data_IF_459099547718
#
_entry.id   IF_459099547718
#
_cell.length_a   1.000
_cell.length_b   1.000
_cell.length_c   1.000
_cell.angle_alpha   90.00
_cell.angle_beta   90.00
_cell.angle_gamma   90.00
#
_symmetry.space_group_name_H-M   'P 1'
#
loop_
_entity.id
_entity.type
_entity.pdbx_description
1 polymer ?
#
# COMPACT_ATOMS: atom_id res chain seq x y z
N UNK A 1 -11.29 -11.68 -3.48
CA UNK A 1 -11.61 -12.90 -2.54
C UNK A 1 -12.35 -13.16 -1.60
N UNK A 2 -13.24 -14.48 -1.74
CA UNK A 2 -14.44 -14.41 -1.00
C UNK A 2 -14.16 -16.65 -0.53
N UNK A 3 -13.46 -16.75 -0.01
CA UNK A 3 -13.07 -17.86 1.02
C UNK A 3 -12.14 -17.97 1.68
N UNK A 4 -12.60 -18.18 3.27
CA UNK A 4 -11.41 -18.77 4.17
C UNK A 4 -10.64 -19.73 3.96
N UNK A 5 -9.76 -19.49 3.36
CA UNK A 5 -8.98 -20.90 3.16
C UNK A 5 -8.23 -21.17 4.98
N UNK A 6 -9.10 -21.94 4.89
CA UNK A 6 -8.55 -22.75 6.68
C UNK A 6 -6.98 -22.41 6.69
N UNK A 7 -6.59 -22.12 7.46
CA UNK A 7 -4.96 -21.84 7.92
C UNK A 7 -4.51 -20.59 7.18
N UNK A 8 -4.96 -20.11 6.73
CA UNK A 8 -4.77 -18.32 6.04
C UNK A 8 -4.00 -17.49 6.40
N UNK A 9 -3.04 -16.89 6.52
CA UNK A 9 -2.42 -15.91 7.02
C UNK A 9 -2.19 -14.52 6.21
N UNK A 10 -2.83 -13.67 6.75
CA UNK A 10 -2.62 -12.07 5.89
C UNK A 10 -1.56 -11.10 6.87
N UNK A 11 -0.91 -10.11 6.13
CA UNK A 11 0.06 -9.32 6.46
C UNK A 11 -0.46 -8.05 5.71
N UNK A 12 -0.72 -7.16 6.42
CA UNK A 12 -0.46 -6.10 5.78
C UNK A 12 0.46 -4.83 6.35
N UNK A 13 0.95 -4.77 5.06
CA UNK A 13 2.65 -4.30 5.73
C UNK A 13 2.61 -2.47 5.25
N UNK A 14 2.61 -1.79 6.56
CA UNK A 14 2.32 -0.38 6.25
C UNK A 14 0.74 0.11 6.71
N UNK A 15 0.27 -1.02 7.59
CA UNK A 15 -1.05 -1.04 7.87
C UNK A 15 -1.54 0.70 8.51
N UNK A 16 -0.84 1.84 8.67
CA UNK A 16 -1.11 2.61 9.63
C UNK A 16 -2.18 2.65 10.15
N UNK A 17 -3.36 3.25 10.45
CA UNK A 17 -4.53 2.84 11.71
C UNK A 17 -5.44 1.85 11.33
N UNK A 18 -4.84 0.85 10.73
CA UNK A 18 -5.79 -0.49 9.89
C UNK A 18 -7.12 -0.36 8.87
N UNK A 19 -7.01 0.83 8.58
CA UNK A 19 -8.23 1.31 8.01
C UNK A 19 -8.46 0.01 6.66
N UNK A 20 -7.63 -0.31 5.73
CA UNK A 20 -7.50 -1.30 5.05
C UNK A 20 -7.70 -3.18 5.78
N UNK A 21 -6.92 -2.91 6.55
CA UNK A 21 -6.49 -4.43 7.41
C UNK A 21 -7.81 -4.86 7.91
N UNK A 22 -8.03 -4.61 8.59
CA UNK A 22 -9.51 -4.61 9.22
C UNK A 22 -10.51 -4.84 8.43
N UNK A 23 -10.54 -4.57 6.94
CA UNK A 23 -11.91 -5.26 5.83
C UNK A 23 -11.04 -6.41 5.22
N UNK A 24 -9.49 -6.05 5.01
CA UNK A 24 -9.33 -7.30 4.26
C UNK A 24 -8.93 -8.89 4.61
N UNK A 25 -8.75 -7.88 6.55
CA UNK A 25 -8.14 -9.69 7.38
C UNK A 25 -9.31 -10.22 7.67
N UNK A 26 -10.36 -9.93 8.09
CA UNK A 26 -11.75 -10.88 8.02
C UNK A 26 -11.91 -11.87 7.03
N UNK A 27 -11.34 -11.52 5.95
CA UNK A 27 -11.76 -13.17 4.84
C UNK A 27 -10.23 -14.01 4.92
N UNK A 28 -9.42 -13.59 6.30
CA UNK A 28 -8.41 -14.79 6.49
C UNK A 28 -8.24 -15.23 7.85
N UNK A 29 -7.84 -16.55 8.48
CA UNK A 29 -8.17 -17.20 9.52
C UNK A 29 -6.97 -16.32 10.82
N UNK A 30 -5.99 -15.76 9.88
CA UNK A 30 -4.90 -15.43 11.06
C UNK A 30 -4.83 -14.07 10.28
N UNK A 31 -4.83 -12.90 11.37
CA UNK A 31 -4.74 -11.57 10.26
C UNK A 31 -3.56 -10.28 11.35
N UNK A 32 -1.81 -9.77 10.33
CA UNK A 32 -1.76 -9.21 10.99
C UNK A 32 -1.53 -7.63 10.34
N UNK A 33 -1.12 -7.05 11.07
CA UNK A 33 -0.75 -5.68 10.59
C UNK A 33 0.22 -4.65 11.36
N UNK A 34 2.06 -4.50 10.70
CA UNK A 34 2.90 -4.03 10.59
C UNK A 34 2.97 -2.12 10.14
N UNK A 35 3.16 -1.47 11.37
CA UNK A 35 3.79 -0.45 11.59
C UNK A 35 4.45 -0.27 11.79
N UNK A 36 5.81 1.29 11.52
CA UNK A 36 6.74 1.78 12.58
C UNK A 36 5.72 3.10 13.21
N UNK A 37 4.37 3.52 12.87
CA UNK A 37 4.17 4.88 13.91
C UNK A 37 3.21 4.00 15.05
N UNK A 38 3.60 4.18 16.72
CA UNK A 38 3.42 3.46 17.92
C UNK A 38 1.92 4.06 18.09
N UNK A 39 1.78 5.34 17.05
CA UNK A 39 0.29 5.68 17.51
C UNK A 39 -0.71 5.10 16.68
N UNK A 40 -0.14 4.60 15.39
CA UNK A 40 -1.29 4.67 14.58
C UNK A 40 -1.50 3.27 15.02
N UNK A 41 -0.53 2.18 15.17
CA UNK A 41 -0.66 0.92 15.90
C UNK A 41 -1.91 0.62 16.77
N UNK A 42 -1.65 1.43 17.97
CA UNK A 42 -2.45 1.51 19.25
C UNK A 42 -3.91 2.10 19.03
N UNK A 43 -4.22 3.07 17.50
CA UNK A 43 -5.10 3.10 17.47
C UNK A 43 -5.81 2.07 16.45
N UNK A 44 -4.86 1.30 15.67
CA UNK A 44 -5.74 0.15 14.90
C UNK A 44 -5.89 -0.77 15.81
N UNK A 45 -5.24 -0.88 16.62
CA UNK A 45 -5.59 -2.25 17.85
C UNK A 45 -7.02 -2.31 18.59
N UNK A 46 -7.38 -0.51 19.09
CA UNK A 46 -8.68 -0.61 19.82
C UNK A 46 -9.84 -0.49 19.14
N UNK A 47 -9.73 -0.37 17.44
CA UNK A 47 -10.95 -0.37 16.62
C UNK A 47 -10.81 -1.68 16.05
N UNK A 48 -10.01 -2.73 15.93
CA UNK A 48 -10.22 -3.91 15.10
C UNK A 48 -9.45 -5.28 16.39
N UNK A 49 -10.15 -6.19 16.60
CA UNK A 49 -9.88 -7.21 17.35
C UNK A 49 -9.55 -8.44 16.65
N UNK A 50 -9.63 -8.33 15.58
CA UNK A 50 -9.42 -9.71 14.67
C UNK A 50 -7.86 -9.47 14.66
N UNK A 51 -7.39 -8.58 14.36
CA UNK A 51 -5.84 -8.40 13.25
C UNK A 51 -4.79 -8.81 14.71
N UNK A 52 -3.77 -8.72 14.51
CA UNK A 52 -3.02 -8.57 15.72
C UNK A 52 -1.83 -7.30 14.90
N UNK A 53 -1.63 -6.26 15.55
CA UNK A 53 -1.43 -5.00 15.08
C UNK A 53 0.13 -5.30 15.73
N UNK A 54 1.45 -4.69 15.17
CA UNK A 54 3.12 -4.73 15.37
C UNK A 54 3.35 -2.99 15.28
N UNK A 55 3.91 -3.29 15.86
CA UNK A 55 4.83 -2.32 15.86
C UNK A 55 6.26 -2.30 15.26
N UNK A 56 6.93 -2.39 14.16
CA UNK A 56 7.78 -2.73 13.59
C UNK A 56 8.59 -2.23 12.25
N UNK A 57 9.70 -2.42 11.32
CA UNK A 57 10.12 -2.09 10.13
C UNK A 57 9.25 -3.18 9.38
N UNK A 58 8.81 -2.21 8.06
CA UNK A 58 8.95 -3.07 6.59
C UNK A 58 10.03 -4.18 6.41
N UNK A 59 11.31 -3.72 6.86
CA UNK A 59 12.82 -4.03 6.29
C UNK A 59 13.33 -5.67 6.98
N UNK A 60 12.92 -5.25 8.39
CA UNK A 60 12.99 -6.83 9.10
C UNK A 60 11.85 -6.73 9.91
N UNK A 61 10.45 -7.70 9.16
CA UNK A 61 10.03 -8.28 10.18
C UNK A 61 9.67 -8.89 10.94
N UNK A 62 8.84 -9.24 12.23
CA UNK A 62 9.27 -10.54 13.58
C UNK A 62 8.39 -12.03 12.63
N UNK A 63 8.43 -12.04 11.24
CA UNK A 63 7.99 -13.31 10.95
C UNK A 63 8.58 -14.15 10.36
N UNK A 64 8.38 -15.90 10.31
CA UNK A 64 9.66 -17.09 10.02
C UNK A 64 9.69 -16.63 8.42
N UNK A 65 10.53 -17.46 7.23
CA UNK A 65 10.47 -17.49 6.51
C UNK A 65 9.14 -17.95 6.13
N UNK A 66 8.70 -17.81 4.77
CA UNK A 66 7.73 -19.25 4.16
C UNK A 66 6.40 -19.09 5.21
N UNK A 67 5.94 -18.39 5.91
CA UNK A 67 5.13 -18.05 6.80
C UNK A 67 3.58 -17.37 6.45
N UNK A 68 4.00 -16.31 5.27
CA UNK A 68 2.44 -15.43 5.07
C UNK A 68 2.18 -15.92 3.69
N UNK A 69 0.19 -16.20 3.65
CA UNK A 69 0.00 -16.66 2.36
C UNK A 69 -0.37 -15.40 1.70
N UNK A 70 -0.79 -14.38 2.33
CA UNK A 70 -1.10 -12.78 1.55
C UNK A 70 -0.34 -11.63 2.18
N UNK A 71 -0.01 -10.86 1.53
CA UNK A 71 0.66 -9.34 2.43
C UNK A 71 0.01 -8.42 0.91
N UNK A 72 -0.66 -6.84 1.65
CA UNK A 72 -0.57 -5.93 1.01
C UNK A 72 0.10 -4.82 1.24
N UNK A 73 0.46 -4.08 0.70
CA UNK A 73 1.39 -3.41 0.55
C UNK A 73 0.54 -1.71 0.03
N UNK A 74 0.40 -0.80 0.84
CA UNK A 74 -0.75 0.24 -0.17
C UNK A 74 -0.08 1.74 0.73
N UNK A 75 0.28 2.34 -0.32
CA UNK A 75 1.05 3.47 -0.44
C UNK A 75 2.27 3.60 0.44
N UNK A 76 2.62 2.31 0.60
CA UNK A 76 4.41 2.62 1.30
C UNK A 76 5.81 1.75 0.61
N UNK A 77 6.59 2.57 1.16
CA UNK A 77 8.22 1.90 0.78
C UNK A 77 7.82 0.14 0.67
N UNK A 78 8.21 -0.27 -0.17
CA UNK A 78 8.85 -1.40 -0.76
C UNK A 78 9.83 -2.55 -0.17
N UNK A 79 9.03 -3.04 0.84
CA UNK A 79 10.55 -3.81 1.42
C UNK A 79 10.32 -5.23 0.64
N UNK A 80 11.20 -5.54 -0.55
CA UNK A 80 10.51 -6.26 -1.90
C UNK A 80 11.74 -7.61 -1.08
N UNK A 81 12.25 -7.53 -0.33
CA UNK A 81 13.27 -8.97 -0.06
C UNK A 81 12.89 -9.07 1.12
N UNK A 82 12.29 -8.28 2.22
CA UNK A 82 11.80 -9.14 3.62
C UNK A 82 10.31 -9.81 2.91
N UNK A 83 9.41 -8.88 2.30
CA UNK A 83 8.44 -9.86 2.14
C UNK A 83 8.45 -11.11 1.14
N UNK A 84 9.54 -11.37 0.35
CA UNK A 84 9.77 -12.49 -0.38
C UNK A 84 10.57 -13.53 0.81
N UNK A 85 10.89 -13.28 1.83
CA UNK A 85 11.46 -13.81 2.57
C UNK A 85 10.02 -14.62 3.43
N UNK A 86 9.23 -13.54 3.79
CA UNK A 86 8.20 -14.07 4.85
C UNK A 86 7.04 -14.63 3.85
N UNK A 87 6.53 -14.55 2.85
CA UNK A 87 6.04 -14.65 1.68
C UNK A 87 5.90 -16.74 1.80
N UNK A 88 4.97 -16.92 1.65
CA UNK A 88 5.18 -18.63 1.11
C UNK A 88 5.14 -19.02 -0.28
N UNK A 89 6.15 -20.07 -0.77
CA UNK A 89 5.91 -20.48 -1.75
C UNK A 89 4.22 -20.66 -2.28
N UNK A 90 4.29 -19.87 -3.78
CA UNK A 90 2.95 -19.46 -4.42
C UNK A 90 1.81 -18.64 -3.52
N UNK A 91 2.50 -17.63 -2.65
CA UNK A 91 1.54 -16.24 -2.12
C UNK A 91 1.69 -15.47 -2.17
N UNK A 92 0.90 -14.62 -2.32
CA UNK A 92 0.50 -13.16 -2.95
C UNK A 92 1.10 -12.21 -2.34
N UNK A 93 1.83 -11.21 -2.99
CA UNK A 93 1.92 -9.86 -2.56
C UNK A 93 0.61 -8.83 -3.24
N UNK A 94 0.34 -8.10 -2.84
CA UNK A 94 -0.84 -7.17 -3.86
C UNK A 94 -0.17 -5.69 -3.27
N UNK A 95 0.20 -4.76 -4.07
CA UNK A 95 0.92 -3.38 -4.04
C UNK A 95 -0.12 -2.70 -4.73
N UNK A 96 -0.61 -1.36 -3.89
CA UNK A 96 -1.04 -0.41 -4.31
C UNK A 96 -0.80 1.02 -4.25
N UNK A 97 -0.13 1.45 -5.37
CA UNK A 97 0.71 2.76 -5.68
C UNK A 97 -0.33 3.56 -6.32
N UNK A 98 -0.08 4.94 -6.41
CA UNK A 98 -0.02 6.24 -7.22
C UNK A 98 -0.09 5.68 -8.62
N UNK A 99 -1.24 6.01 -9.44
CA UNK A 99 -1.48 6.32 -11.09
C UNK A 99 -0.26 7.18 -11.62
N UNK A 100 0.08 7.46 -13.18
CA UNK A 100 0.59 8.59 -13.61
C UNK A 100 -0.27 9.75 -12.89
N UNK A 101 -1.48 9.43 -13.41
CA UNK A 101 -2.55 10.50 -13.41
C UNK A 101 -3.02 11.00 -11.67
N UNK A 102 -2.64 10.54 -10.36
CA UNK A 102 -2.94 10.75 -8.95
C UNK A 102 -2.38 12.25 -8.79
N UNK A 103 -3.38 12.97 -8.66
CA UNK A 103 -3.72 14.12 -7.96
C UNK A 103 -3.02 14.62 -9.01
N UNK A 104 -3.00 14.69 -10.14
CA UNK A 104 -2.55 15.40 -11.44
C UNK A 104 -2.72 16.79 -11.62
N UNK A 105 -4.35 17.05 -11.23
CA UNK A 105 -5.31 18.48 -11.21
C UNK A 105 -4.51 19.38 -9.76
N UNK A 106 -4.09 19.02 -8.62
CA UNK A 106 -3.59 19.31 -7.66
C UNK A 106 -2.37 19.85 -7.93
N UNK A 107 -1.09 19.36 -8.94
CA UNK A 107 -0.10 19.46 -9.50
C UNK A 107 -0.14 20.20 -10.26
N UNK A 108 -0.92 20.46 -10.91
CA UNK A 108 -1.34 21.53 -11.62
C UNK A 108 -1.70 23.06 -10.69
N UNK A 109 -2.02 22.77 -10.04
CA UNK A 109 -2.08 23.59 -8.78
C UNK A 109 -0.48 24.54 -8.14
N UNK A 110 0.24 23.19 -7.46
CA UNK A 110 1.23 23.19 -7.20
C UNK A 110 2.63 24.10 -8.12
N UNK A 111 2.53 23.24 -9.39
CA UNK A 111 4.02 23.50 -9.82
C UNK A 111 3.61 24.53 -11.33
N UNK A 112 4.59 25.42 -11.78
CA UNK A 112 4.66 25.67 -13.10
C UNK A 112 4.74 25.11 -14.04
N UNK A 113 5.29 23.75 -13.86
CA UNK A 113 5.48 22.53 -15.04
C UNK A 113 4.86 21.20 -14.07
N UNK A 114 3.64 20.97 -14.15
CA UNK A 114 3.16 19.76 -13.43
C UNK A 114 3.96 18.26 -14.44
N UNK A 115 3.93 17.50 -13.96
CA UNK A 115 4.75 16.01 -14.39
C UNK A 115 3.44 14.58 -13.86
N UNK A 116 3.61 13.95 -14.90
CA UNK A 116 2.72 12.49 -13.80
C UNK A 116 3.89 11.90 -13.37
N UNK A 117 2.89 10.72 -12.53
CA UNK A 117 4.36 10.05 -11.97
C UNK A 117 4.37 8.88 -12.85
N UNK A 118 5.92 8.16 -12.26
CA UNK A 118 6.11 7.08 -13.21
C UNK A 118 5.01 6.18 -12.78
N UNK A 119 5.41 5.28 -13.61
CA UNK A 119 4.59 3.91 -13.74
C UNK A 119 5.11 2.70 -12.54
N UNK A 120 4.68 2.33 -11.65
CA UNK A 120 5.69 1.18 -10.92
C UNK A 120 6.82 0.37 -11.60
N UNK A 121 7.80 -0.09 -11.27
CA UNK A 121 8.57 -1.09 -12.12
C UNK A 121 7.89 -2.35 -11.85
N UNK A 122 8.08 -2.91 -12.63
CA UNK A 122 7.90 -4.59 -12.41
C UNK A 122 8.74 -5.14 -11.96
N UNK A 123 8.62 -6.28 -10.84
CA UNK A 123 9.50 -6.91 -9.60
C UNK A 123 9.92 -7.92 -10.56
N UNK A 124 10.90 -8.29 -11.36
CA UNK A 124 11.40 -9.14 -11.84
C UNK A 124 11.58 -11.02 -11.03
N UNK A 125 11.54 -10.84 -9.56
CA UNK A 125 12.18 -11.83 -8.87
C UNK A 125 10.18 -12.90 -8.08
N UNK A 126 9.72 -11.71 -8.76
CA UNK A 126 7.90 -12.56 -8.56
C UNK A 126 7.16 -12.41 -9.85
N UNK A 127 6.29 -13.69 -10.01
CA UNK A 127 5.56 -14.05 -11.36
C UNK A 127 4.44 -12.45 -11.37
N UNK A 128 3.84 -11.64 -12.26
CA UNK A 128 3.11 -10.70 -12.24
C UNK A 128 1.96 -11.66 -12.79
N UNK A 129 1.39 -11.66 -11.71
CA UNK A 129 -0.17 -11.87 -12.02
C UNK A 129 -1.43 -11.18 -12.47
N UNK A 130 -1.04 -10.04 -12.30
CA UNK A 130 -2.04 -8.54 -12.79
C UNK A 130 -1.93 -7.51 -12.54
N UNK A 131 -1.56 -6.62 -13.34
CA UNK A 131 -1.74 -5.14 -13.12
C UNK A 131 -2.94 -4.25 -13.42
N UNK A 132 -3.49 -3.41 -12.89
CA UNK A 132 -4.18 -3.01 -13.63
C UNK A 132 -4.47 -1.20 -12.96
N UNK A 133 -5.15 -0.60 -13.62
CA UNK A 133 -5.17 1.13 -13.28
C UNK A 133 -6.78 1.14 -12.93
N UNK A 134 -6.92 1.82 -11.32
CA UNK A 134 -8.29 2.12 -10.95
C UNK A 134 -8.25 3.60 -11.16
N UNK A 135 -9.49 3.89 -11.35
CA UNK A 135 -9.28 5.60 -11.28
C UNK A 135 -10.86 5.79 -11.07
N UNK A 136 -10.42 7.14 -10.05
CA UNK A 136 -12.05 7.77 -9.91
C UNK A 136 -11.79 9.29 -9.86
N UNK A 137 -12.18 10.20 -10.37
CA UNK A 137 -12.54 11.46 -10.14
C UNK A 137 -13.59 11.92 -9.02
N UNK A 138 -13.07 12.97 -8.30
CA UNK A 138 -13.59 13.53 -6.99
C UNK A 138 -13.38 14.93 -7.23
N UNK A 139 -14.53 15.89 -6.61
CA UNK A 139 -14.69 16.83 -6.16
C UNK A 139 -14.19 17.13 -4.61
N UNK A 140 -13.21 17.98 -4.01
CA UNK A 140 -12.51 17.45 -2.77
C UNK A 140 -12.67 19.46 -2.24
N UNK A 141 -13.29 19.77 -1.13
CA UNK A 141 -13.45 20.42 -0.74
C UNK A 141 -12.53 21.24 0.01
N UNK A 142 -11.66 20.44 0.55
CA UNK A 142 -10.51 20.34 1.61
C UNK A 142 -9.33 20.09 1.08
N UNK A 143 -8.73 21.00 0.18
CA UNK A 143 -7.42 20.88 -0.74
C UNK A 143 -6.50 20.89 -0.04
N UNK A 144 -6.52 21.84 0.88
CA UNK A 144 -5.16 21.71 1.85
C UNK A 144 -5.04 20.34 2.46
N UNK A 145 -6.18 20.00 3.24
CA UNK A 145 -5.86 18.69 3.93
C UNK A 145 -5.28 17.46 2.62
N UNK A 146 -6.43 17.52 1.70
CA UNK A 146 -5.32 16.62 0.89
C UNK A 146 -4.08 16.87 0.23
N UNK A 147 -3.27 17.95 0.45
CA UNK A 147 -1.99 18.57 0.08
C UNK A 147 -0.96 17.87 0.99
N UNK A 148 -1.80 18.30 2.36
CA UNK A 148 -1.28 17.57 3.33
C UNK A 148 -1.05 15.71 3.44
N UNK A 149 -2.08 15.42 3.12
CA UNK A 149 -1.92 13.44 2.82
C UNK A 149 -0.37 13.66 1.58
N UNK A 150 -0.08 14.54 1.08
CA UNK A 150 0.65 13.79 -0.12
C UNK A 150 2.21 14.10 0.04
N UNK A 151 3.10 13.91 -0.47
CA UNK A 151 4.35 14.08 -0.04
C UNK A 151 4.94 15.36 -0.83
N UNK A 152 4.27 16.12 -2.06
CA UNK A 152 4.08 17.28 -2.43
C UNK A 152 3.88 18.19 -1.75
N UNK A 153 3.54 18.24 -0.76
CA UNK A 153 3.52 19.34 0.47
C UNK A 153 5.03 19.93 0.96
N UNK A 154 6.04 19.23 1.07
CA UNK A 154 7.37 18.90 1.06
C UNK A 154 8.13 19.62 -0.32
N UNK A 155 7.84 19.80 -0.96
CA UNK A 155 8.59 19.41 -2.64
C UNK A 155 7.88 21.27 -3.48
N UNK A 156 7.22 21.75 -2.67
CA UNK A 156 6.20 22.83 -3.42
C UNK A 156 6.54 23.99 -3.28
N UNK A 157 6.95 25.14 -3.69
CA UNK A 157 7.35 26.62 -3.50
C UNK A 157 5.96 27.18 -2.43
N UNK A 158 6.49 28.25 -2.26
CA UNK A 158 5.37 29.28 -1.26
C UNK A 158 4.62 29.61 -1.96
N UNK A 159 4.77 29.85 -3.15
CA UNK A 159 3.67 30.45 -4.28
C UNK A 159 2.64 28.98 -4.53
N UNK A 160 3.28 27.92 -4.90
CA UNK A 160 2.35 26.83 -4.97
C UNK A 160 1.43 27.06 -3.56
N UNK A 161 1.94 27.15 -2.61
CA UNK A 161 1.10 26.76 -1.22
C UNK A 161 0.00 27.50 -1.48
N UNK A 162 0.02 28.98 -1.64
CA UNK A 162 -0.30 30.18 -1.82
C UNK A 162 -1.80 30.04 -2.68
N UNK A 163 -1.20 29.56 -3.89
CA UNK A 163 -2.42 28.72 -4.85
C UNK A 163 -3.40 27.91 -3.94
N UNK A 164 -2.40 27.13 -3.45
CA UNK A 164 -3.99 26.11 -2.66
C UNK A 164 -4.77 26.51 -1.58
N UNK A 165 -4.10 27.78 -0.81
CA UNK A 165 -5.02 28.51 -0.23
C UNK A 165 -6.31 28.95 -0.84
N UNK A 166 -6.16 29.52 -1.96
CA UNK A 166 -6.77 30.47 -2.77
C UNK A 166 -8.09 29.49 -3.08
N UNK A 167 -7.80 27.66 -3.40
CA UNK A 167 -9.12 27.37 -3.73
C UNK A 167 -10.22 26.84 -2.50
N UNK A 168 -11.21 27.04 -2.51
CA UNK A 168 -12.22 26.60 -2.07
C UNK A 168 -13.17 25.20 -2.46
N UNK A 169 -12.23 24.68 -3.49
CA UNK A 169 -12.69 22.91 -3.89
C UNK A 169 -12.18 23.01 -5.46
N UNK A 170 -11.00 22.07 -5.28
CA UNK A 170 -10.68 21.38 -6.71
C UNK A 170 -11.57 19.43 -7.34
N UNK A 171 -11.80 19.74 -8.46
CA UNK A 171 -11.99 17.87 -9.10
C UNK A 171 -10.49 17.48 -9.34
N UNK A 172 -10.55 16.40 -8.33
CA UNK A 172 -9.08 15.42 -8.41
C UNK A 172 -9.36 14.30 -8.98
N UNK A 173 -8.50 14.04 -9.93
CA UNK A 173 -8.02 12.55 -10.19
C UNK A 173 -7.29 11.44 -9.35
N UNK A 174 -7.93 10.83 -8.46
CA UNK A 174 -7.36 9.73 -7.64
C UNK A 174 -7.02 8.19 -8.59
N UNK A 175 -6.07 8.23 -8.79
CA UNK A 175 -5.41 7.17 -10.02
C UNK A 175 -4.57 6.11 -8.99
N UNK A 176 -4.92 4.90 -9.27
CA UNK A 176 -4.02 3.72 -8.56
C UNK A 176 -3.92 2.73 -9.25
N UNK A 177 -2.95 2.78 -9.01
CA UNK A 177 -2.10 1.14 -9.89
C UNK A 177 -2.17 0.10 -8.83
N UNK A 178 -3.17 -0.81 -9.21
CA UNK A 178 -2.74 -2.47 -8.29
C UNK A 178 -2.47 -3.47 -8.98
N UNK A 179 -1.37 -3.93 -8.45
CA UNK A 179 0.07 -4.71 -8.96
C UNK A 179 -0.21 -5.91 -8.04
N UNK A 180 -0.39 -7.08 -8.84
CA UNK A 180 -1.17 -8.40 -7.56
C UNK A 180 0.22 -9.40 -8.64
N UNK A 181 1.31 -9.71 -7.55
CA UNK A 181 2.81 -10.07 -7.36
C UNK A 181 2.54 -11.85 -6.78
N UNK A 182 2.65 -12.92 -7.47
CA UNK A 182 2.77 -14.22 -6.98
C UNK A 182 4.40 -14.92 -6.41
N UNK A 183 4.80 -14.97 -5.45
CA UNK A 183 6.32 -15.58 -5.84
C UNK A 183 6.43 -16.97 -6.13
N UNK A 184 7.60 -16.91 -7.21
CA UNK A 184 7.37 -17.93 -7.52
C UNK A 184 7.66 -19.40 -6.68
N UNK A 185 7.33 -20.48 -7.62
CA UNK A 185 7.74 -21.43 -6.66
C UNK A 185 9.06 -22.34 -7.22
N UNK A 186 10.30 -22.90 -5.52
CA UNK A 186 11.31 -22.88 -6.57
C UNK A 186 11.28 -24.34 -6.46
N UNK A 187 11.60 -24.49 -7.54
CA UNK A 187 11.70 -25.65 -8.16
C UNK A 187 13.48 -26.84 -7.76
N UNK A 188 13.88 -26.19 -7.31
CA UNK A 188 15.29 -26.66 -6.67
C UNK A 188 14.87 -27.72 -5.02
N UNK A 189 13.63 -27.07 -4.45
CA UNK A 189 13.00 -28.08 -3.42
C UNK A 189 12.28 -29.14 -4.02
N UNK A 190 12.34 -29.66 -4.82
CA UNK A 190 11.51 -30.82 -5.05
C UNK A 190 12.58 -32.22 -5.96
N UNK A 191 13.70 -31.84 -5.98
CA UNK A 191 14.89 -32.88 -6.19
C UNK A 191 15.35 -33.58 -5.50
N UNK A 192 15.32 -33.06 -4.01
CA UNK A 192 16.14 -33.85 -3.15
C UNK A 192 15.05 -34.64 -1.99
N UNK A 193 14.30 -35.46 -2.34
CA UNK A 193 13.41 -35.97 -1.82
C UNK A 193 13.45 -37.79 -2.55
#
# INVERSE_FOLDING_TARGET
VKRKANGSIYLDAGCGQGYYTKEIGTNFEHSYGIDLSKEAILHASKQDKHTQYIVGSLFDMPFLDESIDCVTSIFVPLGQDEIYRILKENGYWIVVGPGPKHCFELKEVLYDTPYENEMPEILEQYELVNQEIIQEKKMVDDVWSLLEMTPYRYKTSQAGLDRVKQLERLEVTFEFVVTVYKKYENKSKKMGN
#
